data_IF_813853242900
#
_entry.id   IF_813853242900
#
_cell.length_a   1.000
_cell.length_b   1.000
_cell.length_c   1.000
_cell.angle_alpha   90.00
_cell.angle_beta   90.00
_cell.angle_gamma   90.00
#
_symmetry.space_group_name_H-M   'P 1'
#
loop_
_entity.id
_entity.type
_entity.pdbx_description
1 polymer ?
#
# COMPACT_ATOMS: atom_id res chain seq x y z
N UNK A 1 20.99 -10.28 11.84
CA UNK A 1 21.80 -9.24 12.02
C UNK A 1 21.03 -7.89 12.53
N UNK A 2 21.55 -7.07 13.72
CA UNK A 2 20.32 -5.85 13.57
C UNK A 2 21.31 -4.07 12.88
N UNK A 3 20.68 -3.41 12.14
CA UNK A 3 21.33 -2.14 11.98
C UNK A 3 20.31 -1.20 12.83
N UNK A 4 20.58 -0.29 13.56
CA UNK A 4 19.52 0.48 14.49
C UNK A 4 20.21 2.17 13.82
N UNK A 5 19.60 3.11 12.88
CA UNK A 5 19.89 4.45 12.96
C UNK A 5 18.07 5.55 13.40
N UNK A 6 18.53 6.86 13.76
CA UNK A 6 17.26 7.18 14.29
C UNK A 6 16.16 7.19 13.64
N UNK A 7 16.30 7.05 12.49
CA UNK A 7 15.12 7.28 11.69
C UNK A 7 14.93 5.49 10.50
N UNK A 8 15.93 4.78 10.76
CA UNK A 8 15.94 3.52 10.08
C UNK A 8 16.14 2.25 10.59
N UNK A 9 15.62 1.45 10.40
CA UNK A 9 16.18 -0.11 10.92
C UNK A 9 16.27 -1.02 9.87
N UNK A 10 17.44 -1.47 10.03
CA UNK A 10 17.35 -3.08 9.35
C UNK A 10 17.64 -4.50 10.24
N UNK A 11 16.59 -5.00 9.46
CA UNK A 11 16.59 -6.56 10.08
C UNK A 11 16.53 -7.68 9.57
N UNK A 12 17.01 -8.99 10.08
CA UNK A 12 17.14 -10.11 9.48
C UNK A 12 15.94 -11.10 9.31
N UNK A 13 15.46 -11.55 8.73
CA UNK A 13 14.46 -12.46 9.15
C UNK A 13 14.80 -14.08 9.02
N UNK A 14 14.53 -14.33 9.95
CA UNK A 14 14.49 -16.01 10.10
C UNK A 14 13.19 -16.56 9.37
N UNK A 15 13.37 -17.87 9.64
CA UNK A 15 14.85 -18.90 8.68
C UNK A 15 15.97 -18.13 7.77
N UNK A 16 14.94 -17.71 7.28
CA UNK A 16 15.15 -17.11 5.39
C UNK A 16 16.74 -15.83 5.23
N UNK A 17 16.90 -15.55 6.59
CA UNK A 17 18.21 -14.77 5.95
C UNK A 17 17.89 -13.20 5.68
N UNK A 18 16.49 -13.38 5.10
CA UNK A 18 16.22 -11.94 4.54
C UNK A 18 16.51 -10.69 4.87
N UNK A 19 16.69 -9.90 4.53
CA UNK A 19 16.81 -8.44 4.74
C UNK A 19 16.29 -7.31 4.75
N UNK A 20 15.44 -6.71 5.46
CA UNK A 20 14.76 -5.59 5.25
C UNK A 20 15.07 -4.45 6.26
N UNK A 21 14.61 -3.73 5.64
CA UNK A 21 14.60 -2.21 5.84
C UNK A 21 13.33 -1.45 6.36
N UNK A 22 13.12 -1.44 7.82
CA UNK A 22 11.80 -0.81 8.11
C UNK A 22 12.14 0.91 8.88
N UNK A 23 11.32 2.16 8.42
CA UNK A 23 11.57 3.68 9.04
C UNK A 23 10.78 3.40 10.15
N UNK A 24 11.30 4.44 11.00
CA UNK A 24 10.93 4.75 12.05
C UNK A 24 9.01 6.07 12.08
N UNK A 25 8.28 5.54 12.47
CA UNK A 25 6.70 6.02 12.42
C UNK A 25 6.36 6.51 13.64
N UNK A 26 6.84 7.30 14.50
CA UNK A 26 6.84 7.90 16.08
C UNK A 26 6.96 7.12 17.02
N UNK A 27 6.20 5.84 17.37
CA UNK A 27 6.15 4.52 18.30
C UNK A 27 6.36 3.48 17.72
N UNK A 28 6.66 3.68 16.29
CA UNK A 28 6.76 2.22 15.51
C UNK A 28 7.63 2.02 14.50
N UNK A 29 7.53 1.06 13.99
CA UNK A 29 8.31 0.90 12.59
C UNK A 29 7.61 0.27 11.57
N UNK A 30 8.04 1.04 10.31
CA UNK A 30 6.87 0.29 9.06
C UNK A 30 7.82 -0.15 8.11
N UNK A 31 7.46 -1.37 7.23
CA UNK A 31 8.39 -2.15 6.66
C UNK A 31 8.32 -1.22 5.26
N UNK A 32 9.54 -0.59 4.79
CA UNK A 32 9.85 -0.08 3.82
C UNK A 32 9.94 -0.77 1.95
N UNK A 33 11.14 -1.52 2.15
CA UNK A 33 11.42 -3.09 1.61
C UNK A 33 12.49 -3.44 2.05
N UNK A 34 12.62 -4.59 1.08
CA UNK A 34 13.97 -5.52 1.31
C UNK A 34 14.69 -5.16 0.80
N UNK A 35 16.30 -5.71 1.31
CA UNK A 35 17.11 -5.28 0.56
C UNK A 35 18.05 -6.94 0.22
N UNK A 36 18.77 -6.23 -1.00
CA UNK A 36 19.16 -7.24 -1.86
C UNK A 36 20.59 -7.62 -0.72
N UNK A 37 21.13 -8.82 -1.47
CA UNK A 37 22.01 -9.53 -0.88
C UNK A 37 23.59 -8.74 -0.38
N UNK A 38 23.84 -7.71 -1.34
CA UNK A 38 24.78 -7.11 -1.84
C UNK A 38 25.05 -5.65 -1.19
N UNK A 39 23.76 -5.20 -0.14
CA UNK A 39 23.53 -3.90 0.67
C UNK A 39 24.05 -3.88 1.90
N UNK A 40 25.15 -2.89 2.12
CA UNK A 40 25.48 -2.91 3.78
C UNK A 40 24.44 -2.26 4.62
N UNK A 41 24.43 -3.00 5.81
CA UNK A 41 23.34 -2.24 6.57
C UNK A 41 23.08 -0.61 6.91
N UNK A 42 24.93 -0.85 6.83
CA UNK A 42 24.92 0.81 7.66
C UNK A 42 24.94 1.95 6.50
N UNK A 43 25.03 1.17 5.10
CA UNK A 43 24.77 2.36 3.78
C UNK A 43 23.23 2.17 3.64
N UNK A 44 22.49 2.11 3.90
CA UNK A 44 21.19 1.84 3.84
C UNK A 44 20.68 3.46 3.94
N UNK A 45 20.00 4.28 3.09
CA UNK A 45 19.57 5.43 3.00
C UNK A 45 17.59 5.35 2.54
N UNK A 46 16.84 5.91 3.15
CA UNK A 46 15.36 5.57 2.88
C UNK A 46 15.37 7.32 2.16
N UNK A 47 14.43 7.60 1.32
CA UNK A 47 14.08 8.93 0.87
C UNK A 47 13.05 9.71 1.33
N UNK A 48 13.22 10.73 1.88
CA UNK A 48 12.66 11.65 2.66
C UNK A 48 10.64 11.04 1.96
N UNK A 49 9.75 10.94 3.05
CA UNK A 49 8.96 10.98 2.74
C UNK A 49 7.63 12.21 3.00
N UNK A 50 7.22 12.80 2.14
CA UNK A 50 5.96 13.49 2.55
C UNK A 50 4.87 12.64 2.80
N UNK A 51 4.07 13.36 4.31
CA UNK A 51 2.66 12.38 4.36
C UNK A 51 1.76 13.51 4.34
N UNK A 52 0.57 13.24 3.87
CA UNK A 52 -0.96 14.13 3.68
C UNK A 52 -1.97 13.39 3.55
N UNK A 53 -3.15 14.26 4.52
CA UNK A 53 -4.05 13.98 4.28
C UNK A 53 -4.80 14.38 2.63
N UNK A 54 -5.47 14.08 1.97
CA UNK A 54 -6.22 13.66 0.55
C UNK A 54 -7.89 13.28 0.65
N UNK A 55 -8.36 14.09 0.21
CA UNK A 55 -9.87 13.85 -0.46
C UNK A 55 -9.77 13.07 -1.35
N UNK A 56 -10.85 12.36 -1.22
CA UNK A 56 -11.25 11.51 -2.09
C UNK A 56 -12.35 11.28 -3.03
N UNK A 57 -12.73 11.52 -3.87
CA UNK A 57 -14.08 11.78 -4.40
C UNK A 57 -14.94 10.52 -4.54
N UNK A 58 -14.32 9.62 -4.30
CA UNK A 58 -14.98 8.19 -3.91
C UNK A 58 -14.07 7.29 -3.62
N UNK A 59 -14.54 6.44 -1.93
CA UNK A 59 -13.58 5.69 -1.88
C UNK A 59 -13.82 3.81 -2.94
N UNK A 60 -13.09 4.64 -4.24
CA UNK A 60 -13.28 3.60 -5.28
C UNK A 60 -11.79 3.49 -6.24
N UNK A 61 -11.46 1.90 -6.27
CA UNK A 61 -10.47 2.07 -7.20
C UNK A 61 -9.78 3.10 -8.11
N UNK A 62 -11.51 3.53 -9.13
CA UNK A 62 -11.22 4.74 -9.78
C UNK A 62 -10.46 6.10 -8.86
N UNK A 63 -11.51 5.86 -7.44
CA UNK A 63 -10.82 7.05 -6.78
C UNK A 63 -9.27 7.41 -6.42
N UNK A 64 -9.11 6.51 -5.89
CA UNK A 64 -7.49 6.09 -5.60
C UNK A 64 -6.93 6.48 -6.94
N UNK A 65 -6.91 5.99 -8.07
CA UNK A 65 -6.28 6.21 -9.55
C UNK A 65 -6.15 7.84 -9.42
N UNK A 66 -7.14 8.38 -9.52
CA UNK A 66 -7.27 9.87 -9.89
C UNK A 66 -6.42 10.94 -8.53
N UNK A 67 -6.50 10.19 -7.58
CA UNK A 67 -5.77 10.66 -6.35
C UNK A 67 -4.14 10.73 -6.53
N UNK A 68 -3.70 9.26 -7.42
CA UNK A 68 -2.43 9.10 -7.87
C UNK A 68 -1.80 9.92 -8.94
N UNK A 69 -3.13 10.56 -9.68
CA UNK A 69 -2.83 10.91 -11.23
C UNK A 69 -2.50 10.22 -11.98
N UNK A 70 -2.68 8.67 -11.71
CA UNK A 70 -3.03 7.79 -12.64
C UNK A 70 -3.52 7.73 -13.94
N UNK A 71 -3.73 7.26 -15.41
CA UNK A 71 -4.81 6.82 -15.93
C UNK A 71 -4.01 5.65 -16.45
N UNK A 72 -5.32 4.88 -16.28
CA UNK A 72 -5.73 2.99 -16.07
C UNK A 72 -5.58 3.45 -17.75
N UNK A 73 -4.53 1.83 -18.31
CA UNK A 73 -4.60 1.51 -19.53
C UNK A 73 -6.12 0.81 -19.79
N UNK A 74 -6.92 1.24 -21.08
CA UNK A 74 -7.83 0.62 -21.87
C UNK A 74 -7.93 -0.91 -21.91
N UNK A 75 -6.49 -1.86 -21.52
CA UNK A 75 -6.66 -3.01 -22.06
C UNK A 75 -6.73 -3.55 -20.40
N UNK A 76 -6.21 -3.10 -19.45
CA UNK A 76 -6.80 -3.17 -18.18
C UNK A 76 -7.95 -3.64 -17.26
N UNK A 77 -8.11 -4.81 -17.01
CA UNK A 77 -9.38 -5.20 -16.99
C UNK A 77 -9.82 -4.92 -14.98
N UNK A 78 -11.39 -5.25 -15.09
CA UNK A 78 -11.25 -4.80 -13.00
C UNK A 78 -11.35 -6.35 -12.90
N UNK A 79 -10.39 -6.68 -11.35
CA UNK A 79 -10.05 -8.06 -10.56
C UNK A 79 -11.02 -7.56 -9.90
N UNK A 80 -12.34 -9.33 -9.68
CA UNK A 80 -13.44 -8.80 -8.51
C UNK A 80 -13.18 -10.30 -7.47
N UNK A 81 -12.70 -10.09 -6.42
CA UNK A 81 -12.69 -11.11 -5.87
C UNK A 81 -13.95 -10.86 -4.64
N UNK A 82 -14.69 -11.99 -4.48
CA UNK A 82 -15.52 -11.76 -3.19
C UNK A 82 -15.30 -13.20 -2.17
N UNK A 83 -15.16 -13.19 -1.27
CA UNK A 83 -15.11 -14.06 -0.01
C UNK A 83 -16.25 -13.85 1.15
N UNK A 84 -17.06 -15.29 1.72
CA UNK A 84 -17.71 -15.30 2.25
C UNK A 84 -17.13 -15.17 3.86
N UNK A 85 -17.60 -13.86 4.71
CA UNK A 85 -17.35 -14.04 5.72
C UNK A 85 -17.72 -15.13 7.07
N UNK A 86 -17.45 -14.76 8.48
CA UNK A 86 -18.36 -15.73 9.53
C UNK A 86 -19.29 -14.30 9.81
N UNK A 87 -20.59 -15.27 10.14
CA UNK A 87 -21.85 -14.13 10.35
C UNK A 87 -22.47 -13.35 9.23
N UNK A 88 -22.66 -13.96 8.08
CA UNK A 88 -23.50 -13.38 7.32
C UNK A 88 -22.24 -12.54 6.82
N UNK A 89 -21.34 -11.97 6.52
CA UNK A 89 -20.49 -11.23 5.49
C UNK A 89 -19.89 -11.51 5.21
N UNK A 90 -19.54 -10.82 3.55
CA UNK A 90 -19.17 -10.81 2.75
C UNK A 90 -18.51 -9.57 2.26
N UNK A 91 -17.35 -9.95 1.96
CA UNK A 91 -16.08 -9.02 1.68
C UNK A 91 -15.94 -9.36 0.30
N UNK A 92 -15.66 -7.97 -0.41
CA UNK A 92 -15.85 -7.81 -2.31
C UNK A 92 -14.11 -7.03 -1.94
N UNK A 93 -13.16 -7.53 -3.25
CA UNK A 93 -12.27 -7.01 -3.13
C UNK A 93 -12.12 -6.49 -4.93
N UNK A 94 -11.90 -5.27 -5.22
CA UNK A 94 -12.07 -5.01 -6.56
C UNK A 94 -10.30 -4.23 -6.29
N UNK A 95 -10.33 -4.60 -7.52
CA UNK A 95 -8.10 -4.31 -8.01
C UNK A 95 -7.78 -3.65 -9.56
N UNK A 96 -7.27 -3.00 -9.64
CA UNK A 96 -6.38 -2.93 -10.91
C UNK A 96 -5.14 -3.11 -10.32
N UNK A 97 -4.35 -3.65 -11.31
CA UNK A 97 -2.82 -4.25 -10.99
C UNK A 97 -2.33 -4.36 -12.68
N UNK A 98 -1.59 -3.53 -13.18
CA UNK A 98 -0.80 -3.10 -14.09
C UNK A 98 0.51 -2.82 -13.97
N UNK A 99 1.16 -2.12 -15.09
CA UNK A 99 2.62 -1.81 -15.26
C UNK A 99 2.16 -0.41 -16.08
N UNK A 100 2.47 0.87 -15.65
CA UNK A 100 2.55 1.91 -16.37
C UNK A 100 3.84 2.41 -16.39
N UNK A 101 4.43 2.70 -17.86
CA UNK A 101 5.85 3.37 -18.31
C UNK A 101 6.81 2.92 -17.18
N UNK A 102 7.17 1.47 -16.76
CA UNK A 102 8.38 0.75 -15.97
C UNK A 102 7.76 0.34 -14.63
N UNK A 103 6.57 2.02 -13.89
CA UNK A 103 5.79 1.81 -12.55
C UNK A 103 5.46 0.63 -12.48
N UNK A 104 4.91 -0.34 -11.34
CA UNK A 104 3.63 -1.49 -11.01
C UNK A 104 3.16 0.08 -10.09
N UNK A 105 1.98 -0.84 -10.55
CA UNK A 105 0.54 0.36 -10.31
C UNK A 105 -0.62 -0.75 -9.62
N UNK A 106 -0.79 -0.75 -8.30
CA UNK A 106 -2.08 -1.52 -7.77
C UNK A 106 -3.08 -0.21 -6.83
N UNK A 107 -4.38 0.00 -7.56
CA UNK A 107 -5.55 0.60 -6.94
C UNK A 107 -6.16 -1.06 -5.85
N UNK A 108 -7.11 -0.33 -4.77
CA UNK A 108 -7.52 -1.28 -4.40
C UNK A 108 -8.92 -1.03 -3.61
N UNK A 109 -9.86 -1.32 -3.64
CA UNK A 109 -11.38 -1.32 -2.96
C UNK A 109 -11.38 -2.54 -2.64
N UNK A 110 -11.81 -2.50 -1.07
CA UNK A 110 -12.69 -3.68 0.17
C UNK A 110 -13.74 -3.54 0.12
N UNK A 111 -14.72 -3.55 0.37
CA UNK A 111 -16.01 -3.47 0.89
C UNK A 111 -16.37 -4.62 1.78
N UNK A 112 -17.35 -4.45 2.76
CA UNK A 112 -17.35 -5.76 3.67
C UNK A 112 -19.09 -5.43 3.68
N UNK A 113 -19.95 -6.24 3.09
CA UNK A 113 -21.58 -6.30 3.24
C UNK A 113 -22.11 -7.31 4.30
N UNK A 114 -23.11 -6.91 4.99
CA UNK A 114 -24.07 -8.02 5.65
C UNK A 114 -25.09 -8.36 4.38
N UNK A 115 -25.65 -9.88 5.03
CA UNK A 115 -26.62 -10.29 4.26
C UNK A 115 -28.10 -9.12 4.34
N UNK A 116 -28.41 -8.52 5.39
CA UNK A 116 -29.30 -7.92 5.75
C UNK A 116 -29.06 -6.55 6.43
N UNK A 117 -28.23 -5.75 6.21
CA UNK A 117 -27.47 -4.20 6.39
C UNK A 117 -26.57 -3.44 5.40
N UNK A 118 -26.78 -2.66 5.37
CA UNK A 118 -25.86 -1.38 4.19
C UNK A 118 -24.50 -1.92 4.52
N UNK A 119 -23.15 -2.01 3.43
CA UNK A 119 -22.31 -2.13 3.53
C UNK A 119 -21.57 -1.44 5.12
N UNK A 120 -20.83 -1.87 5.81
CA UNK A 120 -20.51 -1.67 7.28
C UNK A 120 -19.19 -0.87 7.21
N UNK A 121 -17.94 -1.53 6.31
CA UNK A 121 -17.02 -0.77 5.87
C UNK A 121 -16.40 -1.01 4.75
N UNK A 122 -15.41 0.51 4.14
CA UNK A 122 -14.98 0.46 2.92
C UNK A 122 -13.42 0.93 3.28
N UNK A 123 -12.59 0.09 2.60
CA UNK A 123 -11.12 0.59 2.48
C UNK A 123 -10.89 0.61 1.01
N UNK A 124 -9.56 1.36 1.17
CA UNK A 124 -9.05 1.66 -0.12
C UNK A 124 -7.68 1.69 -0.42
N UNK A 125 -6.78 1.39 -0.95
CA UNK A 125 -5.08 1.20 -1.16
C UNK A 125 -5.03 1.26 -2.19
N UNK A 126 -3.63 1.97 -2.41
CA UNK A 126 -3.15 2.79 -3.66
C UNK A 126 -1.70 2.56 -3.60
N UNK A 127 -1.12 1.66 -4.81
CA UNK A 127 0.63 1.13 -4.23
C UNK A 127 1.15 1.94 -5.63
N UNK A 128 2.27 2.47 -5.58
CA UNK A 128 2.70 3.09 -6.68
C UNK A 128 4.48 2.46 -6.75
N UNK A 129 4.98 1.78 -7.76
CA UNK A 129 6.33 1.76 -7.07
C UNK A 129 6.85 1.79 -8.62
N UNK A 130 7.94 2.62 -8.91
CA UNK A 130 8.51 3.59 -9.43
C UNK A 130 10.22 3.60 -9.15
N UNK A 131 11.15 2.33 -9.70
CA UNK A 131 12.39 2.14 -9.54
C UNK A 131 12.92 3.10 -8.55
N UNK A 132 12.80 2.94 -7.20
CA UNK A 132 13.40 3.43 -5.85
C UNK A 132 12.66 4.36 -5.40
N UNK A 133 11.18 5.04 -5.80
CA UNK A 133 10.49 5.78 -5.23
C UNK A 133 9.14 5.25 -5.23
N UNK A 134 8.41 5.59 -4.58
CA UNK A 134 6.93 4.74 -4.22
C UNK A 134 5.89 6.23 -3.74
N UNK A 135 4.01 5.62 -4.24
CA UNK A 135 3.16 6.43 -3.03
C UNK A 135 2.28 5.31 -2.73
N UNK A 136 2.11 5.31 -1.18
CA UNK A 136 1.37 4.97 -0.93
C UNK A 136 0.25 5.89 -0.24
N UNK A 137 -0.94 5.07 -1.10
CA UNK A 137 -2.32 5.66 -0.47
C UNK A 137 -3.27 4.87 0.37
N UNK A 138 -3.88 4.90 1.43
CA UNK A 138 -4.60 4.22 2.43
C UNK A 138 -5.74 4.98 2.87
N UNK A 139 -6.85 4.74 2.41
CA UNK A 139 -7.57 4.92 3.20
C UNK A 139 -8.95 4.04 3.81
N UNK A 140 -9.51 4.65 4.65
CA UNK A 140 -10.80 4.14 5.62
C UNK A 140 -11.90 5.22 5.69
N UNK A 141 -13.15 5.13 5.76
CA UNK A 141 -14.21 5.42 6.14
C UNK A 141 -14.30 7.23 5.43
N UNK A 142 -13.64 7.87 5.55
CA UNK A 142 -14.16 9.52 5.28
C UNK A 142 -12.61 10.40 5.37
N UNK A 143 -11.29 8.88 5.50
CA UNK A 143 -10.02 9.98 6.00
C UNK A 143 -9.10 8.47 4.97
N UNK A 144 -8.45 9.43 3.90
CA UNK A 144 -7.12 9.50 2.91
C UNK A 144 -5.80 9.64 3.18
N UNK A 145 -5.28 9.16 3.85
CA UNK A 145 -3.68 9.63 3.97
C UNK A 145 -2.89 9.10 2.50
N UNK A 146 -1.93 9.81 1.77
CA UNK A 146 -1.36 9.88 1.18
C UNK A 146 0.26 9.91 1.22
N UNK A 147 1.14 8.95 1.14
CA UNK A 147 2.81 8.95 1.07
C UNK A 147 3.75 9.04 0.44
N UNK A 148 4.39 9.91 0.09
CA UNK A 148 5.41 9.93 -1.29
C UNK A 148 6.86 9.41 -0.57
N UNK A 149 7.66 9.12 -1.35
CA UNK A 149 9.12 9.47 -0.83
C UNK A 149 9.79 8.05 -1.95
#
# INVERSE_FOLDING_TARGET
MLFVDDDVLVAELRPDGRRIALRGDDDSWRLVRFLTTSERPDAVRLSVEICREVALDGFSVEGVLAVLGIDKPDDVELDVESEKLGHGGTEIRYRYLFTDQGRSVLAEEVTCEFDDAPPSSRRVRGVVIDNGRGALLTGSRDRAVLIQG
#
